data_IF_168545906333
#
_entry.id   IF_168545906333
#
_cell.length_a   1.000
_cell.length_b   1.000
_cell.length_c   1.000
_cell.angle_alpha   90.00
_cell.angle_beta   90.00
_cell.angle_gamma   90.00
#
_symmetry.space_group_name_H-M   'P 1'
#
loop_
_entity.id
_entity.type
_entity.pdbx_description
1 polymer ?
#
# COMPACT_ATOMS: atom_id res chain seq x y z
N UNK A 1 13.68 8.70 18.89
CA UNK A 1 13.97 8.92 17.71
C UNK A 1 13.76 7.99 16.93
N UNK A 2 12.80 8.17 15.98
CA UNK A 2 12.53 7.99 14.52
C UNK A 2 13.74 8.99 13.43
N UNK A 3 14.44 8.79 12.39
CA UNK A 3 15.20 9.86 11.82
C UNK A 3 14.58 10.48 10.60
N UNK A 4 15.06 12.04 10.60
CA UNK A 4 14.32 12.74 9.76
C UNK A 4 14.13 12.07 8.58
N UNK A 5 15.09 11.50 7.78
CA UNK A 5 14.98 10.51 6.56
C UNK A 5 13.23 9.43 6.47
N UNK A 6 13.54 8.87 8.11
CA UNK A 6 12.38 8.44 7.68
C UNK A 6 10.50 9.10 8.34
N UNK A 7 10.85 9.79 8.56
CA UNK A 7 9.55 11.28 8.44
C UNK A 7 9.59 11.60 7.38
N UNK A 8 10.36 12.15 6.18
CA UNK A 8 10.20 12.58 5.16
C UNK A 8 9.95 11.12 3.81
N UNK A 9 9.98 10.07 4.32
CA UNK A 9 9.69 9.06 3.58
C UNK A 9 8.37 8.82 3.41
N UNK A 10 7.95 8.72 5.21
CA UNK A 10 6.01 8.73 5.62
C UNK A 10 5.91 9.47 4.84
N UNK A 11 6.07 11.20 4.70
CA UNK A 11 5.37 12.09 4.54
C UNK A 11 5.14 12.09 2.88
N UNK A 12 6.01 11.28 2.23
CA UNK A 12 6.21 11.08 0.64
C UNK A 12 5.02 9.96 0.45
N UNK A 13 5.20 9.02 1.30
CA UNK A 13 4.20 7.59 0.96
C UNK A 13 2.72 8.65 1.44
N UNK A 14 2.49 9.58 2.10
CA UNK A 14 1.14 10.29 2.51
C UNK A 14 0.49 10.91 1.19
N UNK A 15 1.35 11.83 0.90
CA UNK A 15 1.20 12.69 0.34
C UNK A 15 1.34 11.94 -1.47
N UNK A 16 2.05 11.24 -2.20
CA UNK A 16 2.26 10.93 -3.26
C UNK A 16 1.62 9.15 -3.24
N UNK A 17 0.09 8.99 -2.79
CA UNK A 17 -0.28 7.72 -2.37
C UNK A 17 0.14 7.29 -3.96
N UNK A 18 0.06 6.19 -4.40
CA UNK A 18 0.16 4.86 -5.35
C UNK A 18 -1.05 3.66 -5.46
N UNK A 19 -2.12 4.11 -6.30
CA UNK A 19 -2.87 3.67 -6.38
C UNK A 19 -2.30 2.28 -7.22
N UNK A 20 -3.30 1.35 -7.51
CA UNK A 20 -3.88 0.20 -8.42
C UNK A 20 -5.09 -0.43 -8.54
N UNK A 21 -5.41 -0.20 -9.54
CA UNK A 21 -6.53 -0.73 -10.68
C UNK A 21 -6.65 -2.02 -11.01
N UNK A 22 -5.69 -2.94 -11.60
CA UNK A 22 -5.39 -4.51 -11.47
C UNK A 22 -5.70 -4.94 -12.98
N UNK A 23 -6.19 -3.91 -14.06
CA UNK A 23 -6.25 -3.72 -15.49
C UNK A 23 -5.11 -3.96 -16.41
N UNK A 24 -4.28 -2.79 -15.68
CA UNK A 24 -3.07 -3.21 -16.73
C UNK A 24 -1.95 -3.05 -15.95
N UNK A 25 -1.91 -3.08 -15.05
CA UNK A 25 -0.88 -3.12 -13.97
C UNK A 25 -0.22 -3.84 -13.89
N UNK A 26 0.93 -4.42 -13.25
CA UNK A 26 1.30 -5.50 -12.55
C UNK A 26 1.39 -5.29 -11.05
N UNK A 27 1.01 -6.69 -10.08
CA UNK A 27 0.37 -6.18 -9.06
C UNK A 27 2.31 -6.31 -8.34
N UNK A 28 3.02 -7.17 -8.96
CA UNK A 28 3.95 -7.63 -8.02
C UNK A 28 4.81 -6.29 -7.94
N UNK A 29 4.69 -5.47 -9.51
CA UNK A 29 5.58 -3.95 -9.52
C UNK A 29 5.17 -3.07 -8.28
N UNK A 30 4.19 -3.21 -8.54
CA UNK A 30 3.22 -2.25 -7.62
C UNK A 30 3.54 -2.60 -5.88
N UNK A 31 3.63 -3.75 -5.66
CA UNK A 31 4.03 -3.84 -4.02
C UNK A 31 5.56 -3.94 -3.75
N UNK A 32 6.35 -4.76 -5.08
CA UNK A 32 7.68 -4.32 -4.31
C UNK A 32 8.36 -2.53 -4.39
N UNK A 33 7.66 -1.83 -5.28
CA UNK A 33 8.13 -0.26 -4.97
C UNK A 33 7.54 0.12 -3.67
N UNK A 34 6.28 -0.12 -3.19
CA UNK A 34 5.95 -0.19 -1.88
C UNK A 34 6.74 -0.94 -0.71
N UNK A 35 6.99 -1.85 -0.76
CA UNK A 35 7.96 -2.34 0.24
C UNK A 35 8.83 -1.88 0.60
N UNK A 36 10.04 -1.07 -0.30
CA UNK A 36 11.06 -0.80 -0.08
C UNK A 36 10.67 0.93 0.68
N UNK A 37 9.61 0.78 0.56
CA UNK A 37 9.30 2.31 1.33
C UNK A 37 8.61 2.62 2.60
N UNK A 38 8.01 1.15 2.85
CA UNK A 38 7.26 0.59 4.05
C UNK A 38 8.53 -0.04 5.38
N UNK A 39 9.03 -0.62 4.47
CA UNK A 39 10.65 -1.34 5.22
C UNK A 39 11.11 0.07 5.42
N UNK A 40 11.65 1.04 5.02
CA UNK A 40 12.58 2.39 5.41
C UNK A 40 12.11 3.13 6.62
N UNK A 41 10.20 2.99 6.31
CA UNK A 41 9.65 3.87 7.20
C UNK A 41 9.16 2.45 8.40
N UNK A 42 9.79 1.49 8.89
CA UNK A 42 9.49 0.32 9.41
C UNK A 42 7.96 0.22 10.00
N UNK A 43 6.63 0.50 8.48
CA UNK A 43 5.53 0.18 9.03
C UNK A 43 5.48 -1.71 9.34
N UNK A 44 4.70 -1.92 10.43
CA UNK A 44 3.96 -2.87 10.36
C UNK A 44 3.07 -3.59 9.58
N UNK A 45 2.41 -4.64 9.48
CA UNK A 45 2.54 -5.49 8.58
C UNK A 45 0.58 -5.06 8.11
N UNK A 46 -0.09 -5.01 9.54
CA UNK A 46 -1.23 -4.08 9.86
C UNK A 46 -1.27 -2.50 9.49
N UNK A 47 -0.22 -1.70 9.46
CA UNK A 47 -0.13 -0.60 8.88
C UNK A 47 -0.39 -0.68 6.90
N UNK A 48 0.83 -1.42 6.59
CA UNK A 48 0.87 -1.79 5.39
C UNK A 48 -0.17 -2.32 4.78
N UNK A 49 -1.08 -3.29 5.15
CA UNK A 49 -2.46 -3.72 4.72
C UNK A 49 -3.83 -2.41 4.95
N UNK A 50 -3.78 -2.08 5.49
CA UNK A 50 -4.77 -0.81 5.84
C UNK A 50 -4.11 0.35 4.21
N UNK A 51 -2.96 0.50 4.41
CA UNK A 51 -2.92 1.39 3.61
C UNK A 51 -2.94 0.98 2.02
N UNK A 52 -2.53 -0.49 1.88
CA UNK A 52 -2.97 -1.24 0.46
C UNK A 52 -4.59 -0.88 0.20
N UNK A 53 -5.03 -1.61 1.21
CA UNK A 53 -6.73 -1.21 1.24
C UNK A 53 -7.30 -0.28 0.61
N UNK A 54 -6.65 0.29 1.49
CA UNK A 54 -6.97 2.25 0.71
C UNK A 54 -6.84 2.36 -0.45
N UNK A 55 -6.00 2.30 -1.09
CA UNK A 55 -5.59 2.77 -2.08
C UNK A 55 -5.69 1.65 -3.75
N UNK A 56 -6.78 0.79 -3.31
CA UNK A 56 -7.16 -0.36 -4.33
C UNK A 56 -8.23 0.92 -5.02
N UNK A 57 -8.26 0.83 -6.46
CA UNK A 57 -9.05 0.88 -7.02
C UNK A 57 -10.51 0.39 -8.05
N UNK A 58 -11.14 0.42 -8.80
CA UNK A 58 -12.16 -0.21 -9.91
C UNK A 58 -11.70 -1.84 -9.56
N UNK A 59 -11.66 -2.23 -10.50
CA UNK A 59 -11.59 -3.55 -10.10
C UNK A 59 -10.40 -4.48 -9.13
N UNK A 60 -9.61 -3.73 -8.81
CA UNK A 60 -8.42 -4.48 -7.68
C UNK A 60 -9.54 -4.12 -6.19
N UNK A 61 -10.23 -2.86 -6.10
CA UNK A 61 -10.84 -2.45 -5.16
C UNK A 61 -12.27 -3.42 -4.63
N UNK A 62 -12.86 -3.79 -5.71
CA UNK A 62 -13.57 -4.95 -5.90
C UNK A 62 -13.20 -6.76 -5.72
N UNK A 63 -12.41 -6.84 -6.26
CA UNK A 63 -11.53 -8.35 -5.77
C UNK A 63 -11.55 -8.39 -4.26
N UNK A 64 -10.58 -7.10 -4.06
CA UNK A 64 -10.56 -7.36 -2.45
C UNK A 64 -11.39 -7.15 -1.02
N UNK A 65 -12.51 -6.72 -1.69
CA UNK A 65 -14.05 -6.46 -1.11
C UNK A 65 -14.57 -7.41 -1.02
N UNK A 66 -14.68 -8.47 -2.28
CA UNK A 66 -15.38 -10.06 -2.47
C UNK A 66 -14.76 -11.16 -1.56
N UNK A 67 -12.75 -10.72 -1.51
CA UNK A 67 -11.98 -11.54 -0.53
C UNK A 67 -12.35 -11.27 0.70
N UNK A 68 -12.21 -10.38 1.42
CA UNK A 68 -12.09 -9.71 2.54
C UNK A 68 -13.53 -10.05 3.22
N UNK A 69 -14.65 -10.30 2.38
CA UNK A 69 -15.72 -10.45 2.68
C UNK A 69 -15.97 -11.99 3.25
N UNK A 70 -15.03 -12.73 1.93
CA UNK A 70 -15.54 -14.08 2.68
C UNK A 70 -14.26 -14.63 3.59
N UNK A 71 -13.33 -13.87 4.22
CA UNK A 71 -12.51 -14.49 5.49
C UNK A 71 -13.59 -13.64 6.81
N UNK A 72 -14.72 -12.82 6.37
CA UNK A 72 -14.88 -13.03 7.79
C UNK A 72 -16.46 -14.12 8.32
#
# INVERSE_FOLDING_TARGET
FTSHLQQTIADEIIKKPTYFRGSKEDVHDWLEKLEQRFTMVKWSDEQKLQYISIHLQDDAQRWWTQASSVIK
#
